data_IF_712272212191
#
_entry.id   IF_712272212191
#
_cell.length_a   1.000
_cell.length_b   1.000
_cell.length_c   1.000
_cell.angle_alpha   90.00
_cell.angle_beta   90.00
_cell.angle_gamma   90.00
#
_symmetry.space_group_name_H-M   'P 1'
#
loop_
_entity.id
_entity.type
_entity.pdbx_description
1 polymer ?
#
# COMPACT_ATOMS: atom_id res chain seq x y z
N UNK A 1 -13.02 -13.40 -6.25
CA UNK A 1 -11.94 -13.90 -5.66
C UNK A 1 -10.28 -13.71 -7.24
N UNK A 2 -9.34 -12.80 -6.93
CA UNK A 2 -8.32 -12.49 -8.24
C UNK A 2 -7.36 -13.14 -7.62
N UNK A 3 -6.14 -14.00 -8.15
CA UNK A 3 -4.73 -14.46 -7.75
C UNK A 3 -3.55 -13.00 -8.63
N UNK A 4 -3.02 -12.36 -7.74
CA UNK A 4 -2.25 -11.15 -8.51
C UNK A 4 -0.87 -11.81 -8.89
N UNK A 5 0.12 -11.97 -9.52
CA UNK A 5 0.66 -12.52 -9.66
C UNK A 5 2.15 -11.06 -10.25
N UNK A 6 3.49 -10.92 -9.87
CA UNK A 6 4.69 -10.30 -9.95
C UNK A 6 5.10 -10.74 -11.85
N UNK A 7 5.48 -9.43 -11.67
CA UNK A 7 5.43 -9.44 -13.65
C UNK A 7 6.54 -8.29 -13.99
N UNK A 8 7.37 -8.24 -15.04
CA UNK A 8 8.47 -7.69 -15.37
C UNK A 8 7.74 -6.49 -16.60
N UNK A 9 8.41 -5.29 -16.66
CA UNK A 9 7.71 -4.30 -17.37
C UNK A 9 6.99 -4.66 -18.56
N UNK A 10 7.28 -5.68 -19.41
CA UNK A 10 6.63 -6.30 -20.59
C UNK A 10 5.33 -6.97 -20.30
N UNK A 11 5.11 -7.60 -19.12
CA UNK A 11 4.37 -8.48 -18.45
C UNK A 11 4.27 -10.27 -18.43
N UNK A 12 5.92 -10.55 -18.13
CA UNK A 12 6.20 -11.66 -18.43
C UNK A 12 6.16 -11.90 -16.61
N UNK A 13 5.75 -13.42 -16.77
CA UNK A 13 5.51 -13.98 -15.01
C UNK A 13 7.18 -13.63 -14.43
N UNK A 14 7.01 -13.50 -13.49
CA UNK A 14 8.41 -13.66 -12.10
C UNK A 14 8.54 -14.11 -11.30
N UNK A 15 7.48 -14.07 -10.19
CA UNK A 15 6.92 -14.67 -9.35
C UNK A 15 5.25 -14.69 -8.70
N UNK A 16 4.98 -15.80 -8.21
CA UNK A 16 3.76 -15.30 -7.08
C UNK A 16 3.89 -14.74 -5.95
N UNK A 17 5.45 -14.73 -5.21
CA UNK A 17 5.60 -13.93 -4.25
C UNK A 17 5.65 -12.14 -4.57
N UNK A 18 4.50 -11.53 -4.10
CA UNK A 18 4.28 -10.45 -4.35
C UNK A 18 5.06 -9.20 -3.34
N UNK A 19 6.07 -9.89 -2.21
CA UNK A 19 6.57 -9.01 -1.20
C UNK A 19 7.96 -8.38 -2.72
N UNK A 20 7.93 -7.10 -2.33
CA UNK A 20 9.06 -6.41 -2.65
C UNK A 20 9.84 -6.05 -1.98
N UNK A 21 11.14 -6.98 -1.82
CA UNK A 21 12.72 -7.06 -1.43
C UNK A 21 13.41 -6.06 -2.24
N UNK A 22 13.46 -4.45 -1.46
CA UNK A 22 14.44 -3.92 -2.07
C UNK A 22 15.80 -4.43 -1.71
N UNK A 23 16.54 -5.51 -1.93
CA UNK A 23 18.09 -5.96 -1.49
C UNK A 23 18.51 -4.41 -2.12
N UNK A 24 19.62 -4.60 -1.14
CA UNK A 24 20.99 -3.12 -1.27
C UNK A 24 21.91 -3.37 -1.81
N UNK A 25 21.81 -4.30 -2.78
CA UNK A 25 22.89 -5.11 -3.57
C UNK A 25 23.88 -3.83 -4.36
N UNK A 26 24.42 -3.57 -4.04
CA UNK A 26 26.11 -2.85 -4.54
C UNK A 26 26.01 -2.90 -5.86
N UNK A 27 25.47 -2.88 -6.71
CA UNK A 27 25.44 -3.11 -8.05
C UNK A 27 24.57 -1.22 -8.71
N UNK A 28 25.89 -0.89 -9.62
CA UNK A 28 25.04 0.59 -9.88
C UNK A 28 23.92 0.73 -11.10
N UNK A 29 23.32 -0.20 -10.65
CA UNK A 29 22.07 -0.09 -12.24
C UNK A 29 20.38 0.59 -11.03
N UNK A 30 20.69 1.61 -10.66
CA UNK A 30 19.68 1.68 -9.69
C UNK A 30 18.27 2.43 -10.06
N UNK A 31 17.99 2.18 -11.51
CA UNK A 31 16.31 2.80 -11.87
C UNK A 31 15.53 1.57 -11.80
N UNK A 32 15.53 0.46 -11.72
CA UNK A 32 14.73 -0.69 -11.23
C UNK A 32 14.69 -1.07 -10.47
N UNK A 33 15.08 -0.63 -9.13
CA UNK A 33 15.18 -0.83 -7.41
C UNK A 33 13.97 -0.91 -7.00
N UNK A 34 13.41 0.39 -7.76
CA UNK A 34 11.98 0.67 -6.80
C UNK A 34 10.72 0.56 -7.53
N UNK A 35 10.88 0.60 -8.62
CA UNK A 35 9.68 -0.37 -9.68
C UNK A 35 9.30 -1.95 -9.65
N UNK A 36 7.99 -1.88 -9.32
CA UNK A 36 7.45 -3.19 -9.34
C UNK A 36 6.29 -3.47 -10.06
N UNK A 37 6.04 -4.28 -10.93
CA UNK A 37 4.71 -4.86 -12.15
C UNK A 37 4.46 -6.12 -11.34
N UNK A 38 2.60 -5.65 -11.54
CA UNK A 38 2.07 -6.85 -10.67
C UNK A 38 0.69 -6.97 -12.00
N UNK A 39 0.35 -8.05 -11.95
CA UNK A 39 -0.80 -8.08 -13.13
C UNK A 39 -1.98 -9.51 -12.35
N UNK A 40 -3.00 -8.96 -12.52
CA UNK A 40 -4.27 -10.05 -11.95
C UNK A 40 -5.47 -9.77 -13.24
N UNK A 41 -6.44 -10.93 -12.96
CA UNK A 41 -7.75 -10.82 -13.72
C UNK A 41 -8.43 -10.53 -12.98
N UNK A 42 -9.74 -8.77 -13.21
CA UNK A 42 -10.66 -8.83 -12.57
C UNK A 42 -12.18 -8.41 -13.29
N UNK A 43 -12.91 -9.21 -12.99
CA UNK A 43 -14.24 -9.24 -14.09
C UNK A 43 -13.99 -9.66 -15.70
N UNK A 44 -12.70 -10.52 -15.59
CA UNK A 44 -12.38 -11.17 -17.04
C UNK A 44 -11.38 -9.82 -18.08
N UNK A 45 -11.03 -9.10 -17.08
CA UNK A 45 -9.85 -7.44 -17.50
C UNK A 45 -9.10 -8.40 -16.96
N UNK A 46 -7.55 -7.88 -17.54
CA UNK A 46 -6.23 -7.92 -16.91
C UNK A 46 -6.14 -6.91 -16.64
N UNK A 47 -5.60 -6.99 -15.46
CA UNK A 47 -4.97 -5.00 -14.95
C UNK A 47 -3.71 -5.38 -14.67
N UNK A 48 -2.88 -4.20 -15.25
CA UNK A 48 -1.56 -3.82 -14.70
C UNK A 48 -1.31 -3.00 -13.82
N UNK A 49 -0.32 -3.01 -12.90
CA UNK A 49 0.02 -2.22 -11.83
C UNK A 49 1.68 -1.81 -12.17
N UNK A 50 1.63 -0.31 -11.96
CA UNK A 50 2.92 -0.02 -12.41
C UNK A 50 3.31 0.98 -10.78
N UNK A 51 3.89 0.29 -10.13
CA UNK A 51 4.25 0.61 -8.59
C UNK A 51 5.48 1.13 -8.58
N UNK A 52 5.93 1.97 -7.66
CA UNK A 52 7.10 2.85 -7.10
C UNK A 52 7.12 2.44 -5.61
N UNK A 53 8.32 2.15 -4.97
CA UNK A 53 8.44 2.27 -3.21
C UNK A 53 7.46 4.13 -3.03
N UNK A 54 7.06 3.90 -2.06
CA UNK A 54 6.72 5.30 -1.15
C UNK A 54 7.64 6.11 -0.77
N UNK A 55 8.68 6.87 -1.18
CA UNK A 55 9.99 7.22 -0.09
C UNK A 55 9.40 8.44 0.30
N UNK A 56 7.82 8.88 0.16
CA UNK A 56 8.06 10.41 0.94
C UNK A 56 6.52 9.63 2.25
N UNK A 57 6.22 8.76 2.58
CA UNK A 57 5.23 8.00 3.06
C UNK A 57 5.32 8.61 4.54
N UNK A 58 6.70 9.09 5.22
CA UNK A 58 6.94 9.08 6.56
C UNK A 58 7.94 10.62 6.21
N UNK A 59 7.68 11.42 7.18
CA UNK A 59 8.26 12.73 6.94
C UNK A 59 10.15 12.31 7.76
N UNK A 60 10.74 13.38 7.10
CA UNK A 60 12.43 13.56 7.66
C UNK A 60 12.55 13.34 8.70
N UNK A 61 13.07 12.26 9.44
CA UNK A 61 13.54 12.28 11.12
C UNK A 61 12.03 11.57 11.95
N UNK A 62 11.37 11.16 11.68
CA UNK A 62 10.29 10.10 11.56
C UNK A 62 10.94 8.83 12.41
N UNK A 63 10.14 9.14 14.01
CA UNK A 63 10.80 8.09 15.01
C UNK A 63 9.40 7.45 15.51
N UNK A 64 9.65 6.40 15.90
CA UNK A 64 8.77 5.36 16.57
C UNK A 64 9.19 5.53 18.02
N UNK A 65 7.69 5.51 19.23
CA UNK A 65 8.33 5.43 20.53
C UNK A 65 7.14 4.17 20.74
N UNK A 66 7.62 2.65 21.16
CA UNK A 66 6.90 2.14 22.04
C UNK A 66 6.74 1.75 23.47
N UNK A 67 5.80 2.35 24.39
CA UNK A 67 5.73 2.03 25.92
C UNK A 67 5.62 0.83 26.24
N UNK A 68 6.05 -0.05 26.97
CA UNK A 68 4.97 -1.26 27.95
C UNK A 68 5.39 -0.96 29.44
N UNK A 69 4.48 0.07 29.51
CA UNK A 69 4.88 0.34 30.73
C UNK A 69 4.53 1.95 31.40
N UNK A 70 5.48 2.17 32.12
CA UNK A 70 5.98 3.95 32.46
C UNK A 70 7.12 4.21 30.84
N UNK A 71 7.20 5.96 31.60
CA UNK A 71 8.42 6.55 30.92
C UNK A 71 9.73 5.72 30.66
N UNK A 72 9.62 4.76 31.97
CA UNK A 72 11.48 4.43 31.96
C UNK A 72 11.76 3.44 30.93
N UNK A 73 10.38 2.81 30.13
CA UNK A 73 10.33 1.44 29.47
C UNK A 73 9.77 1.73 27.78
N UNK A 74 10.35 3.21 27.55
CA UNK A 74 10.23 3.57 26.34
C UNK A 74 11.02 3.77 25.56
N UNK A 75 11.10 2.39 24.27
CA UNK A 75 12.09 2.35 23.27
C UNK A 75 11.53 3.46 21.86
N UNK A 76 12.31 4.09 21.84
CA UNK A 76 12.32 4.65 20.72
C UNK A 76 13.03 3.99 19.30
N UNK A 77 12.60 4.11 17.97
CA UNK A 77 13.10 3.24 17.34
C UNK A 77 13.04 4.53 16.12
N UNK A 78 14.14 4.60 15.04
CA UNK A 78 14.28 4.87 14.10
C UNK A 78 13.36 4.46 13.26
N UNK A 79 12.66 4.95 12.06
CA UNK A 79 12.31 3.80 10.68
C UNK A 79 13.10 4.07 9.85
N UNK A 80 13.77 2.69 9.57
CA UNK A 80 14.47 2.33 8.68
C UNK A 80 14.50 2.21 7.45
N UNK A 81 13.75 3.22 6.69
CA UNK A 81 13.47 2.67 5.43
C UNK A 81 11.57 2.54 5.00
N UNK A 82 10.58 2.50 4.38
CA UNK A 82 9.91 2.50 3.80
C UNK A 82 10.30 1.20 2.48
N UNK A 83 9.64 -0.30 2.62
CA UNK A 83 10.73 -1.23 1.95
C UNK A 83 8.57 -1.86 1.22
N UNK A 84 7.94 -1.40 1.47
CA UNK A 84 6.91 -2.53 0.80
C UNK A 84 5.22 -1.24 0.96
N UNK A 85 5.52 -0.16 0.88
CA UNK A 85 4.27 1.02 0.68
C UNK A 85 4.68 1.05 -0.78
N UNK A 86 3.70 1.44 -1.42
CA UNK A 86 3.57 1.45 -2.78
C UNK A 86 2.67 2.56 -3.67
N UNK A 87 2.92 3.16 -4.54
CA UNK A 87 2.10 4.47 -5.53
C UNK A 87 2.22 4.07 -7.04
N UNK A 88 1.57 4.24 -7.52
CA UNK A 88 1.93 4.37 -9.37
C UNK A 88 0.45 4.21 -9.75
N UNK A 89 0.00 3.42 -11.03
CA UNK A 89 -1.12 3.63 -11.72
C UNK A 89 -1.59 2.00 -11.78
N UNK A 90 -2.87 2.11 -12.44
CA UNK A 90 -3.19 0.40 -13.11
C UNK A 90 -3.77 0.91 -13.80
N UNK A 91 -3.56 0.08 -14.89
CA UNK A 91 -3.69 -0.11 -16.21
C UNK A 91 -4.77 -1.14 -16.40
N UNK A 92 -5.84 -0.86 -17.86
CA UNK A 92 -6.31 -2.04 -18.39
C UNK A 92 -6.64 -1.39 -19.67
N UNK A 93 -7.14 -2.56 -20.57
CA UNK A 93 -7.18 -2.55 -22.10
C UNK A 93 -8.39 -1.83 -22.32
N UNK A 94 -9.38 -2.54 -21.67
CA UNK A 94 -10.52 -2.32 -22.04
C UNK A 94 -11.62 -1.19 -20.78
N UNK A 95 -10.66 -0.48 -19.52
CA UNK A 95 -11.32 0.11 -18.92
C UNK A 95 -10.16 1.12 -18.57
N UNK A 96 -10.94 2.34 -17.97
CA UNK A 96 -10.14 3.62 -17.69
C UNK A 96 -9.44 3.22 -16.53
N UNK A 97 -8.30 3.22 -16.61
CA UNK A 97 -7.14 3.08 -15.27
C UNK A 97 -6.94 4.21 -14.55
N UNK A 98 -6.23 4.25 -13.55
CA UNK A 98 -5.85 5.25 -12.53
C UNK A 98 -4.81 5.36 -11.33
N UNK A 99 -4.76 5.57 -10.08
CA UNK A 99 -4.29 5.79 -9.20
C UNK A 99 -4.23 4.58 -8.40
N UNK A 100 -3.11 4.01 -8.00
CA UNK A 100 -2.84 3.25 -6.92
C UNK A 100 -2.21 3.25 -5.81
N UNK A 101 -2.06 2.98 -4.87
CA UNK A 101 -1.46 2.89 -3.36
C UNK A 101 -2.28 1.85 -3.01
N UNK A 102 -0.42 1.14 -2.75
CA UNK A 102 -0.08 -0.75 -2.22
C UNK A 102 0.11 -0.95 -1.30
N UNK A 103 0.45 -1.81 -0.23
CA UNK A 103 1.29 -2.26 0.15
C UNK A 103 1.66 -3.80 -0.30
N UNK A 104 2.78 -4.26 -0.15
CA UNK A 104 2.41 -5.37 -0.76
C UNK A 104 3.92 -6.26 0.67
N UNK A 105 3.62 -5.83 1.71
CA UNK A 105 4.24 -6.04 3.37
C UNK A 105 3.89 -7.46 3.76
N UNK A 106 2.47 -8.07 3.57
CA UNK A 106 1.61 -9.13 3.07
C UNK A 106 0.63 -9.43 2.65
N UNK A 107 1.39 -9.53 0.90
CA UNK A 107 0.63 -9.64 -0.44
C UNK A 107 0.38 -8.03 -0.73
N UNK A 108 -0.67 -7.84 -1.69
CA UNK A 108 -1.44 -6.63 -1.87
C UNK A 108 -2.15 -5.93 -1.47
N UNK A 109 -2.51 -5.31 -0.63
CA UNK A 109 -3.55 -4.38 0.19
C UNK A 109 -3.47 -3.00 0.23
N UNK A 110 -4.65 -2.17 -0.94
CA UNK A 110 -4.72 -1.12 -0.29
C UNK A 110 -6.25 -0.53 -1.29
N UNK A 111 -6.02 0.33 -1.95
CA UNK A 111 -6.77 0.99 -2.87
C UNK A 111 -6.13 1.29 -4.50
N UNK A 112 -7.13 1.35 -5.28
CA UNK A 112 -6.71 2.00 -6.73
C UNK A 112 -7.89 2.27 -7.60
N UNK A 113 -7.82 3.36 -8.34
CA UNK A 113 -8.94 3.61 -9.04
C UNK A 113 -9.44 3.25 -10.42
N UNK A 114 -10.57 2.54 -10.75
CA UNK A 114 -10.57 2.08 -11.92
C UNK A 114 -12.15 2.35 -12.63
N UNK A 115 -12.31 3.17 -14.20
CA UNK A 115 -13.63 3.52 -13.89
C UNK A 115 -14.05 4.89 -13.44
N UNK A 116 -13.05 5.52 -12.86
CA UNK A 116 -13.38 6.76 -11.92
C UNK A 116 -13.82 6.60 -11.16
N UNK A 117 -14.13 5.35 -10.28
CA UNK A 117 -14.28 4.62 -8.80
C UNK A 117 -13.27 3.94 -8.15
N UNK A 118 -13.26 3.83 -6.45
CA UNK A 118 -12.26 3.45 -5.89
C UNK A 118 -12.31 2.30 -5.78
N UNK A 119 -11.82 1.31 -5.45
CA UNK A 119 -11.58 -0.37 -5.30
C UNK A 119 -10.22 -0.11 -4.36
N UNK A 120 -10.64 -1.36 -3.50
CA UNK A 120 -9.78 -2.04 -2.49
C UNK A 120 -9.57 -3.52 -3.28
N UNK A 121 -7.93 -3.94 -2.60
CA UNK A 121 -7.72 -4.99 -3.04
C UNK A 121 -7.28 -5.10 -1.17
N UNK A 122 -7.27 -6.69 -0.70
CA UNK A 122 -6.24 -6.80 0.21
C UNK A 122 -6.89 -8.66 0.09
N UNK A 123 -5.41 -9.67 0.96
CA UNK A 123 -5.39 -10.82 0.76
C UNK A 123 -6.52 -11.17 1.68
N UNK A 124 -7.22 -12.30 1.49
CA UNK A 124 -7.97 -13.30 1.55
C UNK A 124 -7.33 -14.34 2.74
N UNK A 125 -7.33 -14.46 4.03
CA UNK A 125 -6.97 -15.41 5.18
C UNK A 125 -7.71 -16.95 5.01
N UNK A 126 -6.39 -17.16 3.83
CA UNK A 126 -6.63 -18.87 4.25
C UNK A 126 -5.76 -19.51 4.90
N UNK A 127 -6.28 -20.60 5.62
CA UNK A 127 -5.31 -21.10 6.40
C UNK A 127 -4.36 -22.16 6.04
N UNK A 128 -4.36 -21.95 4.44
CA UNK A 128 -2.99 -23.20 3.85
C UNK A 128 -2.70 -22.05 2.81
N UNK A 129 -1.67 -21.40 2.63
CA UNK A 129 -0.82 -20.86 1.17
C UNK A 129 -0.09 -22.03 1.00
N UNK A 130 -0.68 -22.76 0.21
CA UNK A 130 -0.26 -23.94 -1.02
C UNK A 130 1.71 -23.12 -1.39
N UNK A 131 2.72 -23.79 -1.08
CA UNK A 131 3.98 -22.94 -1.38
C UNK A 131 3.82 -23.47 -3.06
N UNK A 132 3.84 -22.02 -3.50
CA UNK A 132 4.43 -22.10 -5.37
C UNK A 132 3.26 -21.49 -5.94
N UNK A 133 1.82 -21.48 -5.09
CA UNK A 133 0.42 -20.76 -5.85
C UNK A 133 0.39 -19.34 -5.73
N UNK A 134 -0.32 -18.73 -6.47
CA UNK A 134 -0.99 -17.32 -5.95
C UNK A 134 -1.28 -17.28 -5.02
N UNK A 135 -1.18 -16.11 -4.24
CA UNK A 135 -1.97 -15.75 -2.75
C UNK A 135 -3.40 -15.38 -3.43
N UNK A 136 -4.55 -15.46 -2.76
CA UNK A 136 -6.00 -15.16 -3.27
C UNK A 136 -5.97 -13.70 -2.49
N UNK A 137 -6.69 -13.49 -3.14
CA UNK A 137 -7.09 -11.73 -3.08
C UNK A 137 -8.63 -11.35 -3.12
N UNK A 138 -8.97 -10.57 -2.51
CA UNK A 138 -10.72 -9.78 -2.81
C UNK A 138 -10.52 -8.68 -3.06
N UNK A 139 -11.10 -8.47 -4.14
CA UNK A 139 -11.54 -6.87 -4.72
C UNK A 139 -13.02 -6.31 -4.31
N UNK A 140 -13.07 -5.34 -3.80
CA UNK A 140 -14.78 -4.86 -3.65
C UNK A 140 -14.57 -3.33 -3.75
N UNK A 141 -15.67 -2.69 -4.48
CA UNK A 141 -15.64 -1.34 -4.78
C UNK A 141 -16.07 -0.33 -3.23
N UNK A 142 -15.33 0.35 -2.97
CA UNK A 142 -15.65 1.91 -1.96
C UNK A 142 -17.18 1.80 -1.80
N UNK A 143 -17.84 1.63 -0.38
CA UNK A 143 -19.22 1.80 -0.41
C UNK A 143 -18.82 2.66 0.00
N UNK A 144 -18.55 4.21 -0.41
CA UNK A 144 -18.12 5.53 -0.05
C UNK A 144 -19.84 5.95 0.04
N UNK A 145 -20.70 6.71 1.34
CA UNK A 145 -21.58 7.69 0.89
C UNK A 145 -21.28 8.83 -0.01
N UNK A 146 -21.77 9.38 -0.68
CA UNK A 146 -21.99 10.58 -1.01
C UNK A 146 -21.93 11.38 -0.52
N UNK A 147 -20.89 12.05 0.56
CA UNK A 147 -20.92 12.71 1.00
C UNK A 147 -20.74 14.31 0.31
N UNK A 148 -21.86 14.90 0.35
CA UNK A 148 -21.69 15.92 -0.88
C UNK A 148 -20.94 16.96 -0.70
N UNK A 149 -20.85 16.87 -2.26
CA UNK A 149 -20.71 18.50 -2.62
C UNK A 149 -21.76 19.84 -2.10
N UNK A 150 -21.17 19.83 -0.42
CA UNK A 150 -21.69 21.29 0.23
C UNK A 150 -21.63 21.25 1.55
N UNK A 151 -21.11 22.38 1.78
CA UNK A 151 -21.24 23.68 2.89
C UNK A 151 -21.32 23.04 4.16
N UNK A 152 -20.30 23.72 5.36
CA UNK A 152 -20.58 23.46 6.76
C UNK A 152 -18.93 23.89 6.68
N UNK A 153 -18.71 25.12 7.37
CA UNK A 153 -17.23 25.43 7.91
C UNK A 153 -17.63 25.76 9.41
N UNK A 154 -17.36 24.67 9.67
CA UNK A 154 -16.81 24.18 11.20
C UNK A 154 -16.07 24.92 11.52
N UNK A 155 -16.33 25.87 12.47
CA UNK A 155 -15.68 27.22 12.77
C UNK A 155 -14.03 25.92 14.08
N UNK A 156 -12.86 26.42 13.79
CA UNK A 156 -11.81 25.87 13.93
C UNK A 156 -12.03 25.84 15.49
N UNK A 157 -12.08 24.63 16.21
CA UNK A 157 -11.83 24.22 17.32
C UNK A 157 -10.81 24.91 18.30
N UNK A 158 -10.65 25.11 19.03
CA UNK A 158 -9.86 25.51 19.88
C UNK A 158 -8.43 24.43 20.46
N UNK A 159 -7.24 25.41 20.60
CA UNK A 159 -6.06 24.82 20.37
C UNK A 159 -5.49 24.20 21.39
N UNK A 160 -6.53 23.35 22.03
CA UNK A 160 -5.91 22.83 22.92
C UNK A 160 -4.82 21.40 22.32
N UNK A 161 -3.57 21.50 22.91
CA UNK A 161 -2.47 20.27 22.57
C UNK A 161 -3.18 19.12 23.61
N UNK A 162 -3.32 17.89 22.70
CA UNK A 162 -3.49 16.76 23.35
C UNK A 162 -2.06 16.33 23.77
N UNK A 163 -2.04 16.41 24.91
CA UNK A 163 -0.86 16.08 26.01
C UNK A 163 -1.13 15.56 27.52
N UNK A 164 -0.79 14.94 27.86
CA UNK A 164 -0.37 14.21 29.67
C UNK A 164 -0.06 15.62 30.29
N UNK A 165 -1.19 16.02 30.99
CA UNK A 165 -0.98 17.26 32.17
C UNK A 165 0.24 16.31 33.17
N UNK A 166 0.95 16.52 33.00
CA UNK A 166 2.19 16.20 34.35
C UNK A 166 1.72 16.69 35.38
N UNK A 167 1.51 15.70 36.77
CA UNK A 167 0.87 16.41 37.94
C UNK A 167 2.64 16.40 38.61
N UNK A 168 2.57 17.95 39.23
CA UNK A 168 3.50 18.26 40.07
C UNK A 168 3.42 17.28 41.58
#
# INVERSE_FOLDING_TARGET
IVHPIKVDESGSFLSYDLSHRALHRRSPSSRSKFLAFYELHYKGQPLKFNLSLNNNLLAPGFVSERRFGGIADAKIRSHAYNSCHMIGEVRSRALTGGLAALSTCDGLKGVFRLMNEDYFIEPVSTSFREDGAAQPHRIYKRQAPEQGAEQGRRPPAPRETCGVQGTV
#
